data_IF_810625047990
#
_entry.id   IF_810625047990
#
_cell.length_a   1.000
_cell.length_b   1.000
_cell.length_c   1.000
_cell.angle_alpha   90.00
_cell.angle_beta   90.00
_cell.angle_gamma   90.00
#
_symmetry.space_group_name_H-M   'P 1'
#
loop_
_entity.id
_entity.type
_entity.pdbx_description
1 polymer ?
#
# COMPACT_ATOMS: atom_id res chain seq x y z
N UNK A 1 -26.34 13.23 2.31
CA UNK A 1 -25.56 13.73 3.11
C UNK A 1 -24.12 14.06 1.77
N UNK A 2 -23.75 15.49 1.68
CA UNK A 2 -22.94 15.85 0.93
C UNK A 2 -21.45 16.61 1.71
N UNK A 3 -20.22 15.76 1.59
CA UNK A 3 -19.61 16.36 2.08
C UNK A 3 -18.73 17.69 1.39
N UNK A 4 -17.70 18.49 2.55
CA UNK A 4 -18.06 19.74 1.99
C UNK A 4 -16.34 19.96 1.46
N UNK A 5 -16.58 21.11 0.56
CA UNK A 5 -15.50 21.10 -0.62
C UNK A 5 -14.12 22.34 0.28
N UNK A 6 -13.08 22.20 0.67
CA UNK A 6 -12.76 23.22 0.85
C UNK A 6 -11.34 24.19 0.00
N UNK A 7 -11.96 25.07 -0.25
CA UNK A 7 -11.23 26.19 -1.31
C UNK A 7 -9.78 26.54 -0.39
N UNK A 8 -8.60 26.79 -0.74
CA UNK A 8 -7.57 27.77 -0.25
C UNK A 8 -6.97 28.49 -1.76
N UNK A 9 -7.08 29.58 -1.70
CA UNK A 9 -6.05 30.68 -2.57
C UNK A 9 -5.90 31.68 -1.58
N UNK A 10 -4.51 31.75 -1.71
CA UNK A 10 -3.53 32.62 -2.74
C UNK A 10 -2.14 32.87 -1.53
N UNK A 11 -1.42 33.23 -2.45
CA UNK A 11 -0.09 34.19 -2.49
C UNK A 11 1.02 33.94 -1.63
N UNK A 12 2.25 33.67 -2.40
CA UNK A 12 3.65 34.11 -1.83
C UNK A 12 3.75 35.37 -2.08
N UNK A 13 5.13 36.26 -1.50
CA UNK A 13 6.49 36.09 -2.00
C UNK A 13 7.52 35.71 -1.12
N UNK A 14 8.70 35.66 -1.52
CA UNK A 14 9.69 35.26 -2.89
C UNK A 14 11.10 35.83 -2.10
N UNK A 15 12.37 35.02 -2.35
CA UNK A 15 13.80 35.81 -2.91
C UNK A 15 14.73 34.67 -1.94
N UNK A 16 15.06 33.70 -2.86
CA UNK A 16 16.02 34.19 -4.14
C UNK A 16 17.61 33.66 -3.61
N UNK A 17 18.66 33.22 -4.58
CA UNK A 17 19.74 32.89 -4.74
C UNK A 17 20.40 31.17 -4.38
N UNK A 18 21.09 30.64 -5.58
CA UNK A 18 21.69 31.26 -7.17
C UNK A 18 21.61 29.76 -8.13
N UNK A 19 22.00 30.42 -8.93
CA UNK A 19 21.70 29.88 -10.66
C UNK A 19 23.39 28.70 -11.06
N UNK A 20 22.92 27.96 -12.21
CA UNK A 20 23.58 27.17 -12.81
C UNK A 20 23.48 25.50 -12.02
N UNK A 21 22.92 24.74 -12.79
CA UNK A 21 23.82 24.50 -14.13
C UNK A 21 22.11 24.47 -15.09
N UNK A 22 21.32 24.90 -16.08
CA UNK A 22 20.99 25.00 -17.00
C UNK A 22 21.12 23.51 -18.55
N UNK A 23 21.22 23.12 -18.27
CA UNK A 23 20.93 21.95 -19.31
C UNK A 23 20.01 21.47 -19.80
N UNK A 24 19.25 22.02 -20.86
CA UNK A 24 17.88 20.96 -21.80
C UNK A 24 16.94 20.51 -21.51
N UNK A 25 15.40 21.20 -21.47
CA UNK A 25 14.48 21.13 -22.37
C UNK A 25 14.10 19.68 -22.37
N UNK A 26 13.22 19.19 -21.43
CA UNK A 26 11.61 19.05 -22.00
C UNK A 26 10.89 18.87 -20.85
N UNK A 27 9.66 19.65 -20.43
CA UNK A 27 8.56 19.24 -19.83
C UNK A 27 7.66 18.15 -20.50
N UNK A 28 7.27 17.14 -20.00
CA UNK A 28 6.17 16.26 -20.58
C UNK A 28 5.28 16.00 -19.43
N UNK A 29 4.04 16.61 -19.46
CA UNK A 29 3.40 15.63 -19.16
C UNK A 29 3.31 14.30 -19.66
N UNK A 30 2.28 13.50 -18.74
CA UNK A 30 0.90 12.86 -18.84
C UNK A 30 0.41 12.63 -17.67
N UNK A 31 -0.64 12.95 -17.18
CA UNK A 31 -1.43 12.10 -15.87
C UNK A 31 -1.89 10.91 -16.84
N UNK A 32 -0.86 10.03 -17.19
CA UNK A 32 -1.52 8.48 -17.34
C UNK A 32 -2.22 7.87 -16.75
N UNK A 33 -3.28 7.72 -16.83
CA UNK A 33 -4.39 6.57 -16.13
C UNK A 33 -3.88 5.97 -17.10
N UNK A 34 -3.35 4.28 -16.24
CA UNK A 34 -3.65 3.57 -16.77
C UNK A 34 -4.67 2.52 -17.05
N UNK A 35 -4.79 2.55 -18.34
CA UNK A 35 -5.57 1.93 -19.00
C UNK A 35 -5.61 -0.11 -18.40
N UNK A 36 -7.31 -0.47 -18.06
CA UNK A 36 -6.58 -1.63 -17.40
C UNK A 36 -6.27 -2.93 -18.31
N UNK A 37 -4.85 -3.21 -18.15
CA UNK A 37 -3.89 -3.92 -19.20
C UNK A 37 -3.68 -4.96 -18.18
N UNK A 38 -3.36 -5.75 -18.28
CA UNK A 38 -3.21 -7.16 -17.08
C UNK A 38 -2.05 -6.12 -16.15
N UNK A 39 -2.71 -5.70 -14.93
CA UNK A 39 -1.69 -5.98 -13.53
C UNK A 39 -1.16 -7.26 -13.17
N UNK A 40 0.11 -6.83 -13.21
CA UNK A 40 0.95 -8.03 -12.73
C UNK A 40 0.62 -8.57 -11.28
N UNK A 41 0.63 -9.78 -10.47
CA UNK A 41 -0.08 -10.04 -9.55
C UNK A 41 1.31 -9.00 -8.75
N UNK A 42 0.03 -8.64 -7.75
CA UNK A 42 0.66 -7.64 -6.67
C UNK A 42 1.98 -8.53 -6.05
N UNK A 43 3.16 -7.74 -5.52
CA UNK A 43 4.14 -8.40 -5.25
C UNK A 43 4.02 -8.76 -4.03
N UNK A 44 4.24 -9.61 -2.82
CA UNK A 44 4.29 -9.95 -2.14
C UNK A 44 5.09 -8.80 -0.76
N UNK A 45 5.61 -7.69 -0.90
CA UNK A 45 5.72 -6.32 -0.45
C UNK A 45 4.78 -5.44 -0.44
N UNK A 46 3.79 -5.43 -1.86
CA UNK A 46 2.77 -5.01 -1.70
C UNK A 46 1.48 -5.45 -1.05
N UNK A 47 1.31 -6.75 -0.26
CA UNK A 47 0.53 -7.55 0.14
C UNK A 47 0.79 -7.34 1.76
N UNK A 48 2.08 -7.32 1.65
CA UNK A 48 2.55 -7.56 3.25
C UNK A 48 2.18 -6.34 3.79
N UNK A 49 2.75 -4.88 2.49
CA UNK A 49 2.17 -3.67 3.38
C UNK A 49 0.47 -3.41 3.68
N UNK A 50 -0.32 -3.92 2.63
CA UNK A 50 -1.63 -4.04 2.80
C UNK A 50 -2.10 -4.63 3.75
N UNK A 51 -1.98 -5.75 4.48
CA UNK A 51 -2.10 -6.48 5.66
C UNK A 51 -1.57 -5.62 6.81
N UNK A 52 -0.58 -4.62 7.14
CA UNK A 52 0.04 -4.24 7.84
C UNK A 52 -1.01 -2.81 7.76
N UNK A 53 -1.40 -2.44 6.83
CA UNK A 53 -2.61 -1.01 6.87
C UNK A 53 -3.80 -1.32 7.19
N UNK A 54 -4.07 -2.49 7.58
CA UNK A 54 -5.55 -2.81 7.72
C UNK A 54 -5.98 -2.34 9.40
N UNK A 55 -7.35 -1.75 9.75
CA UNK A 55 -7.64 -0.92 11.08
C UNK A 55 -8.11 -1.91 11.91
N UNK A 56 -8.12 -3.41 11.69
CA UNK A 56 -8.70 -4.52 12.37
C UNK A 56 -8.32 -6.04 12.03
N UNK A 57 -8.14 -7.03 12.99
CA UNK A 57 -7.89 -7.94 12.80
C UNK A 57 -8.13 -8.49 11.84
N UNK A 58 -9.40 -8.49 11.57
CA UNK A 58 -10.62 -8.98 10.69
C UNK A 58 -10.43 -8.76 9.17
N UNK A 59 -10.03 -7.43 9.30
CA UNK A 59 -9.73 -7.06 7.75
C UNK A 59 -8.31 -7.46 7.46
N UNK A 60 -7.13 -7.40 8.35
CA UNK A 60 -5.86 -8.36 7.73
C UNK A 60 -5.88 -9.07 7.65
N UNK A 61 -6.69 -10.25 8.34
CA UNK A 61 -7.04 -11.64 7.72
C UNK A 61 -7.50 -12.00 6.24
N UNK A 62 -8.65 -10.97 5.97
CA UNK A 62 -9.28 -10.95 5.10
C UNK A 62 -8.25 -10.37 3.55
N UNK A 63 -7.82 -9.93 3.77
CA UNK A 63 -6.52 -9.02 3.32
C UNK A 63 -5.50 -10.50 2.56
N UNK A 64 -4.87 -10.92 3.96
CA UNK A 64 -4.43 -12.23 3.60
C UNK A 64 -4.96 -13.23 2.72
N UNK A 65 -6.07 -13.98 3.29
CA UNK A 65 -7.12 -14.91 2.18
C UNK A 65 -7.28 -13.72 0.82
N UNK A 66 -7.73 -12.92 0.94
CA UNK A 66 -7.66 -12.37 -0.80
C UNK A 66 -6.42 -12.43 -1.40
N UNK A 67 -5.44 -12.57 -1.01
CA UNK A 67 -4.53 -12.62 -1.77
C UNK A 67 -3.82 -14.01 -1.97
N UNK A 68 -4.07 -14.92 -1.39
CA UNK A 68 -4.22 -16.59 -1.39
C UNK A 68 -5.02 -16.52 -2.52
N UNK A 69 -6.07 -15.85 -3.06
CA UNK A 69 -7.09 -16.42 -4.54
C UNK A 69 -6.39 -15.52 -6.00
N UNK A 70 -5.42 -14.52 -5.50
CA UNK A 70 -4.55 -14.05 -6.87
C UNK A 70 -3.90 -15.25 -7.18
N UNK A 71 -3.88 -15.67 -8.81
CA UNK A 71 -3.49 -16.57 -9.72
C UNK A 71 -1.94 -16.38 -9.32
N UNK A 72 -1.43 -17.90 -9.17
CA UNK A 72 0.34 -18.07 -9.26
C UNK A 72 0.57 -17.58 -7.65
N UNK A 73 0.04 -16.80 -7.11
CA UNK A 73 0.58 -16.27 -5.97
C UNK A 73 0.23 -17.27 -4.71
N UNK A 74 1.47 -17.90 -4.27
CA UNK A 74 1.65 -18.41 -2.18
C UNK A 74 2.26 -17.36 -1.56
N UNK A 75 1.56 -17.35 0.14
CA UNK A 75 2.23 -16.68 0.64
C UNK A 75 3.77 -16.84 0.65
N UNK A 76 4.39 -16.15 1.55
CA UNK A 76 5.92 -16.27 2.00
C UNK A 76 6.24 -15.62 3.22
N UNK A 77 7.73 -15.83 3.58
CA UNK A 77 7.95 -15.50 4.82
C UNK A 77 7.68 -13.61 5.51
N UNK A 78 7.64 -12.97 4.27
CA UNK A 78 7.32 -11.58 4.69
C UNK A 78 5.54 -11.22 4.79
N UNK A 79 4.85 -11.94 4.17
CA UNK A 79 3.12 -11.60 4.30
C UNK A 79 2.98 -12.49 5.37
N UNK A 80 3.54 -13.14 5.88
CA UNK A 80 3.07 -13.75 7.01
C UNK A 80 3.88 -13.25 8.39
N UNK A 81 4.75 -13.11 8.58
CA UNK A 81 5.14 -12.06 9.27
C UNK A 81 4.21 -10.80 9.41
N UNK A 82 4.00 -10.19 8.27
CA UNK A 82 3.02 -8.72 8.33
C UNK A 82 1.71 -9.16 9.02
N UNK A 83 1.41 -10.43 8.55
CA UNK A 83 -0.08 -11.10 9.20
C UNK A 83 0.09 -11.14 11.24
N UNK A 84 1.30 -11.41 11.49
CA UNK A 84 1.38 -12.14 12.80
C UNK A 84 1.94 -10.82 13.29
N UNK A 85 2.42 -9.95 13.00
CA UNK A 85 2.93 -8.69 14.00
C UNK A 85 1.60 -8.02 14.06
N UNK A 86 0.43 -8.01 13.03
CA UNK A 86 -0.63 -7.21 12.64
C UNK A 86 -1.33 -7.97 13.92
N UNK A 87 -1.84 -9.20 14.10
CA UNK A 87 -2.45 -9.57 14.88
C UNK A 87 -2.48 -9.82 16.20
N UNK A 88 -0.72 -9.56 16.39
CA UNK A 88 -0.28 -9.14 18.14
C UNK A 88 -1.09 -7.81 18.14
N UNK A 89 -0.33 -6.60 17.25
CA UNK A 89 -0.84 -5.25 17.62
C UNK A 89 -2.50 -5.48 18.14
N UNK A 90 -3.24 -6.35 17.66
CA UNK A 90 -4.58 -6.44 18.44
C UNK A 90 -5.23 -7.33 19.26
N UNK A 91 -4.20 -7.71 19.52
CA UNK A 91 -4.31 -8.88 20.73
C UNK A 91 -4.75 -10.24 20.09
N UNK A 92 -4.26 -10.44 19.22
CA UNK A 92 -5.22 -11.64 18.76
C UNK A 92 -4.71 -13.10 18.56
N UNK A 93 -3.99 -13.50 19.94
CA UNK A 93 -2.78 -14.64 19.67
C UNK A 93 -3.44 -16.08 19.38
N UNK A 94 -4.78 -16.26 19.63
CA UNK A 94 -5.01 -17.45 19.02
C UNK A 94 -5.55 -17.51 17.43
N UNK A 95 -5.52 -16.85 16.84
CA UNK A 95 -5.63 -16.88 15.25
C UNK A 95 -3.97 -16.99 14.81
N UNK A 96 -2.83 -16.22 15.69
CA UNK A 96 -1.63 -16.21 15.37
C UNK A 96 -1.09 -17.55 15.64
N UNK A 97 -1.16 -18.14 16.52
CA UNK A 97 -0.82 -19.64 16.90
C UNK A 97 -1.59 -20.81 15.63
N UNK A 98 -2.84 -20.35 15.06
CA UNK A 98 -3.60 -21.41 14.53
C UNK A 98 -2.87 -20.57 12.93
N UNK A 99 -2.52 -19.77 12.54
CA UNK A 99 -1.89 -19.35 11.33
C UNK A 99 -0.28 -20.07 11.29
N UNK A 100 0.26 -19.83 12.67
CA UNK A 100 1.91 -20.55 12.57
C UNK A 100 1.67 -22.14 12.29
N UNK A 101 0.88 -23.09 13.01
CA UNK A 101 0.08 -24.23 12.60
C UNK A 101 -0.04 -24.63 11.16
N UNK A 102 -0.88 -23.41 10.42
CA UNK A 102 -0.86 -23.49 8.57
C UNK A 102 0.64 -23.87 7.93
N UNK A 103 1.76 -22.84 8.40
CA UNK A 103 2.55 -22.45 7.65
C UNK A 103 3.08 -23.75 7.32
N UNK A 104 2.94 -23.76 5.90
CA UNK A 104 4.40 -24.97 5.17
C UNK A 104 5.75 -24.76 5.47
#
# INVERSE_FOLDING_TARGET
MPLPRISLSSRLPAVAKSEKILRALQPKAICSLPSPTQLAPPSHEHIAHLIRDQKSASEALQTFRWASKLPNFTHNQCTYRSLVYKLCVFGRFEDVHHLLDEMP
#
